data_IF_208146212355
#
_entry.id   IF_208146212355
#
_cell.length_a   1.000
_cell.length_b   1.000
_cell.length_c   1.000
_cell.angle_alpha   90.00
_cell.angle_beta   90.00
_cell.angle_gamma   90.00
#
_symmetry.space_group_name_H-M   'P 1'
#
loop_
_entity.id
_entity.type
_entity.pdbx_description
1 polymer ?
#
# COMPACT_ATOMS: atom_id res chain seq x y z
N UNK A 1 -6.16 -11.76 -26.89
CA UNK A 1 -5.93 -11.62 -25.79
C UNK A 1 -5.35 -10.40 -25.11
N UNK A 2 -5.74 -10.34 -23.72
CA UNK A 2 -5.27 -8.84 -23.65
C UNK A 2 -4.04 -8.72 -22.29
N UNK A 3 -3.25 -7.58 -23.58
CA UNK A 3 -2.12 -7.84 -23.62
C UNK A 3 -1.59 -6.43 -22.48
N UNK A 4 -0.93 -7.03 -21.45
CA UNK A 4 -0.69 -5.52 -20.26
C UNK A 4 1.21 -6.06 -20.74
N UNK A 5 1.50 -4.65 -21.52
CA UNK A 5 3.04 -4.01 -21.69
C UNK A 5 3.53 -3.34 -20.79
N UNK A 6 4.73 -3.48 -20.52
CA UNK A 6 5.85 -2.86 -19.87
C UNK A 6 6.89 -2.60 -20.64
N UNK A 7 7.62 -1.30 -20.44
CA UNK A 7 8.62 -0.80 -21.40
C UNK A 7 9.51 -1.75 -21.04
N UNK A 8 10.54 -2.25 -21.77
CA UNK A 8 12.08 -3.33 -22.27
C UNK A 8 11.65 -4.79 -21.63
N UNK A 9 9.92 -5.25 -21.51
CA UNK A 9 9.69 -6.62 -20.51
C UNK A 9 9.52 -7.47 -21.74
N UNK A 10 9.40 -8.61 -22.31
CA UNK A 10 8.16 -9.27 -22.52
C UNK A 10 7.36 -10.24 -22.16
N UNK A 11 6.06 -10.07 -22.22
CA UNK A 11 4.70 -10.72 -21.16
C UNK A 11 5.89 -12.78 -21.27
N UNK A 12 6.24 -13.07 -20.10
CA UNK A 12 6.64 -14.30 -19.78
C UNK A 12 5.28 -14.93 -18.85
N UNK A 13 4.07 -14.34 -18.78
CA UNK A 13 2.89 -15.15 -18.36
C UNK A 13 1.90 -15.10 -18.82
N UNK A 14 1.13 -16.36 -18.95
CA UNK A 14 -0.29 -16.41 -19.84
C UNK A 14 -1.72 -16.56 -18.39
N UNK A 15 -2.43 -15.90 -18.26
CA UNK A 15 -3.65 -16.00 -17.31
C UNK A 15 -4.84 -16.37 -18.10
N UNK A 16 -5.24 -17.24 -17.84
CA UNK A 16 -6.86 -17.95 -18.91
C UNK A 16 -7.81 -17.73 -17.40
N UNK A 17 -8.30 -16.27 -17.51
CA UNK A 17 -9.45 -16.26 -16.66
C UNK A 17 -10.94 -16.44 -17.05
N UNK A 18 -11.74 -17.28 -16.67
CA UNK A 18 -13.09 -17.79 -17.14
C UNK A 18 -13.11 -17.58 -18.79
N UNK A 19 -11.75 -18.10 -19.34
CA UNK A 19 -11.95 -18.13 -20.91
C UNK A 19 -11.18 -16.56 -21.08
N UNK A 20 -11.10 -16.10 -20.66
CA UNK A 20 -10.24 -14.60 -20.96
C UNK A 20 -8.79 -14.81 -21.11
N UNK A 21 -8.28 -14.46 -21.87
CA UNK A 21 -6.33 -14.99 -21.87
C UNK A 21 -6.06 -13.47 -21.84
N UNK A 22 -5.01 -13.20 -20.21
CA UNK A 22 -4.53 -12.18 -20.05
C UNK A 22 -2.77 -12.73 -20.64
N UNK A 23 -1.83 -11.84 -21.35
CA UNK A 23 -0.41 -11.73 -21.31
C UNK A 23 0.20 -10.44 -20.11
N UNK A 24 0.83 -11.17 -19.20
CA UNK A 24 1.85 -10.05 -18.25
C UNK A 24 2.82 -10.79 -17.97
N UNK A 25 3.16 -10.20 -17.06
CA UNK A 25 5.03 -10.18 -16.59
C UNK A 25 5.28 -10.61 -15.49
N UNK A 26 5.69 -11.82 -15.20
CA UNK A 26 5.94 -12.32 -13.90
C UNK A 26 6.44 -11.06 -12.69
N UNK A 27 7.55 -10.95 -13.15
CA UNK A 27 8.51 -9.86 -12.46
C UNK A 27 7.11 -8.92 -11.64
N UNK A 28 6.44 -8.17 -12.40
CA UNK A 28 4.88 -7.18 -11.86
C UNK A 28 4.38 -8.06 -10.82
N UNK A 29 4.02 -8.80 -11.38
CA UNK A 29 3.33 -10.06 -10.18
C UNK A 29 4.10 -10.01 -8.76
N UNK A 30 5.25 -10.75 -9.41
CA UNK A 30 5.67 -11.17 -8.31
C UNK A 30 6.08 -9.49 -6.95
N UNK A 31 6.56 -8.76 -8.09
CA UNK A 31 6.75 -7.47 -6.90
C UNK A 31 5.65 -6.94 -6.18
N UNK A 32 3.84 -7.19 -6.33
CA UNK A 32 2.94 -6.11 -6.08
C UNK A 32 2.10 -7.64 -5.49
N UNK A 33 2.70 -8.63 -5.70
CA UNK A 33 1.58 -9.55 -4.76
C UNK A 33 2.58 -10.59 -3.87
N UNK A 34 2.24 -10.84 -3.10
CA UNK A 34 3.08 -12.13 -2.12
C UNK A 34 2.75 -13.41 -2.86
N UNK A 35 1.28 -13.21 -3.16
CA UNK A 35 1.21 -14.40 -3.84
C UNK A 35 1.69 -14.76 -4.94
N UNK A 36 1.74 -14.36 -5.47
CA UNK A 36 2.76 -14.63 -7.11
C UNK A 36 4.25 -14.82 -6.51
N UNK A 37 4.88 -13.95 -5.52
CA UNK A 37 6.21 -14.02 -5.52
C UNK A 37 6.30 -15.43 -4.87
N UNK A 38 5.38 -16.39 -4.11
CA UNK A 38 5.77 -17.77 -3.53
C UNK A 38 4.96 -18.90 -4.36
N UNK A 39 4.08 -18.27 -5.21
CA UNK A 39 3.20 -19.50 -6.25
C UNK A 39 3.94 -19.60 -7.65
N UNK A 40 4.36 -18.56 -8.64
CA UNK A 40 4.90 -18.60 -9.41
C UNK A 40 6.47 -19.96 -9.54
N UNK A 41 7.08 -19.62 -8.41
CA UNK A 41 8.51 -20.15 -8.38
C UNK A 41 8.59 -21.25 -7.10
N UNK A 42 7.19 -21.97 -6.96
CA UNK A 42 6.89 -22.94 -6.25
C UNK A 42 7.79 -24.04 -6.24
N UNK A 43 8.59 -24.73 -5.60
CA UNK A 43 9.24 -26.20 -6.07
C UNK A 43 8.53 -27.04 -6.40
N UNK A 44 7.46 -27.28 -6.04
CA UNK A 44 6.40 -28.00 -6.57
C UNK A 44 5.90 -28.25 -8.27
N UNK A 45 6.40 -27.01 -8.47
CA UNK A 45 5.41 -26.68 -10.11
C UNK A 45 6.72 -26.94 -11.03
N UNK A 46 6.28 -28.07 -12.06
CA UNK A 46 6.68 -28.45 -13.30
C UNK A 46 7.45 -27.01 -13.92
N UNK A 47 8.63 -27.04 -14.12
CA UNK A 47 9.26 -25.66 -15.20
C UNK A 47 8.42 -25.94 -16.85
N UNK A 48 8.61 -24.98 -17.15
CA UNK A 48 7.63 -24.67 -18.51
C UNK A 48 8.90 -25.38 -20.03
N UNK A 49 8.40 -26.24 -20.52
CA UNK A 49 9.45 -26.52 -21.30
C UNK A 49 9.84 -25.94 -22.44
N UNK A 50 10.95 -26.14 -22.61
CA UNK A 50 12.17 -25.28 -23.56
C UNK A 50 11.44 -24.51 -24.73
N UNK A 51 10.55 -25.32 -25.53
CA UNK A 51 9.46 -24.87 -26.35
C UNK A 51 8.37 -24.38 -26.39
N UNK A 52 8.07 -23.63 -25.03
CA UNK A 52 6.93 -23.10 -24.60
C UNK A 52 6.85 -21.47 -24.41
N UNK A 53 5.75 -20.77 -25.73
CA UNK A 53 5.98 -19.27 -25.95
C UNK A 53 5.85 -18.69 -24.31
N UNK A 54 5.30 -19.33 -23.33
CA UNK A 54 4.98 -18.78 -21.66
C UNK A 54 6.01 -19.28 -20.83
N UNK A 55 7.01 -18.30 -19.68
CA UNK A 55 7.25 -19.57 -18.27
C UNK A 55 6.35 -19.98 -17.57
N UNK A 56 4.81 -19.05 -17.84
CA UNK A 56 4.03 -19.47 -16.79
C UNK A 56 2.56 -19.78 -17.64
N UNK A 57 1.86 -20.59 -17.38
CA UNK A 57 0.58 -20.35 -17.71
C UNK A 57 -0.48 -21.07 -16.52
N UNK A 58 -1.33 -20.63 -16.70
CA UNK A 58 -2.66 -21.09 -15.29
C UNK A 58 -3.86 -20.38 -16.05
N UNK A 59 -5.09 -21.15 -15.50
CA UNK A 59 -5.75 -20.89 -15.78
C UNK A 59 -7.12 -20.87 -14.53
N UNK A 60 -8.19 -20.56 -14.54
CA UNK A 60 -9.70 -20.16 -13.37
C UNK A 60 -9.78 -21.65 -13.07
N UNK A 61 -9.34 -22.28 -11.50
CA UNK A 61 -10.30 -23.39 -11.59
C UNK A 61 -11.12 -23.31 -10.13
N UNK A 62 -12.32 -23.92 -10.16
CA UNK A 62 -13.27 -23.81 -8.56
C UNK A 62 -12.61 -24.19 -8.10
N UNK A 63 -12.42 -24.34 -6.60
CA UNK A 63 -12.50 -25.23 -5.49
C UNK A 63 -13.90 -26.07 -4.99
N UNK A 64 -13.60 -26.95 -4.24
CA UNK A 64 -14.84 -27.19 -3.95
C UNK A 64 -15.99 -26.58 -2.66
N UNK A 65 -15.29 -25.18 -2.19
CA UNK A 65 -16.37 -24.60 -1.86
C UNK A 65 -17.11 -23.25 -2.65
N UNK A 66 -16.75 -23.38 -3.86
CA UNK A 66 -17.20 -22.89 -4.89
C UNK A 66 -17.07 -21.23 -5.10
N UNK A 67 -14.98 -21.26 -4.61
CA UNK A 67 -14.18 -20.07 -4.89
C UNK A 67 -13.51 -20.73 -6.10
N UNK A 68 -13.13 -19.56 -6.61
CA UNK A 68 -11.73 -20.13 -7.40
C UNK A 68 -10.62 -19.21 -7.42
N UNK A 69 -9.67 -20.24 -7.94
CA UNK A 69 -8.07 -19.49 -8.18
C UNK A 69 -7.72 -19.69 -9.33
N UNK A 70 -6.03 -19.80 -9.37
CA UNK A 70 -5.48 -19.82 -10.61
C UNK A 70 -4.77 -21.10 -10.31
N UNK A 71 -4.65 -21.97 -10.92
CA UNK A 71 -4.25 -23.32 -11.21
C UNK A 71 -3.00 -23.78 -12.36
N UNK A 72 -2.30 -24.22 -12.62
CA UNK A 72 -1.29 -24.78 -13.88
C UNK A 72 -2.37 -25.93 -15.14
N UNK A 73 -3.14 -26.13 -14.60
CA UNK A 73 -4.17 -27.39 -15.39
C UNK A 73 -5.56 -26.93 -15.86
N UNK A 74 -5.52 -27.28 -17.32
CA UNK A 74 -7.24 -26.93 -17.69
C UNK A 74 -8.34 -28.02 -17.26
N UNK A 75 -9.13 -27.19 -16.69
CA UNK A 75 -9.74 -28.18 -15.84
C UNK A 75 -11.10 -27.06 -16.26
N UNK A 76 -12.57 -27.56 -16.77
CA UNK A 76 -13.95 -27.32 -17.11
C UNK A 76 -14.09 -25.34 -16.77
N UNK A 77 -14.23 -24.45 -17.46
CA UNK A 77 -14.47 -22.88 -16.86
C UNK A 77 -16.01 -22.95 -17.20
N UNK A 78 -16.46 -22.64 -15.59
CA UNK A 78 -17.71 -21.86 -16.18
C UNK A 78 -17.95 -20.60 -15.29
N UNK A 79 -18.93 -19.71 -15.88
CA UNK A 79 -19.40 -18.30 -15.71
C UNK A 79 -18.33 -17.29 -15.42
N UNK A 80 -18.61 -16.24 -16.27
CA UNK A 80 -17.55 -15.03 -17.05
C UNK A 80 -17.57 -13.54 -15.90
N UNK A 81 -18.19 -13.97 -14.42
CA UNK A 81 -18.21 -12.86 -13.52
C UNK A 81 -17.30 -12.08 -12.77
N UNK A 82 -16.46 -12.42 -12.67
CA UNK A 82 -15.07 -11.20 -12.32
C UNK A 82 -14.18 -11.81 -13.56
N UNK A 83 -14.34 -11.94 -14.25
CA UNK A 83 -13.26 -11.32 -15.13
C UNK A 83 -12.77 -9.75 -15.24
N UNK A 84 -13.47 -8.87 -15.15
CA UNK A 84 -13.62 -7.55 -15.19
C UNK A 84 -12.84 -6.77 -13.97
N UNK A 85 -13.70 -7.41 -12.93
CA UNK A 85 -12.62 -7.19 -11.61
C UNK A 85 -11.41 -7.86 -11.34
N UNK A 86 -10.72 -8.72 -11.96
CA UNK A 86 -9.72 -9.32 -12.47
C UNK A 86 -8.68 -8.32 -12.83
N UNK A 87 -9.41 -8.14 -14.21
CA UNK A 87 -8.48 -7.37 -14.91
C UNK A 87 -8.61 -5.60 -14.40
N UNK A 88 -9.04 -5.26 -13.61
CA UNK A 88 -8.90 -4.35 -12.41
C UNK A 88 -8.20 -4.17 -11.86
N UNK A 89 -8.07 -5.49 -10.82
CA UNK A 89 -6.79 -5.60 -10.03
C UNK A 89 -5.12 -5.53 -10.90
N UNK A 90 -5.53 -6.27 -12.03
CA UNK A 90 -4.00 -6.15 -12.86
C UNK A 90 -3.55 -4.71 -13.49
N UNK A 91 -4.84 -4.22 -13.36
CA UNK A 91 -4.66 -2.98 -13.49
C UNK A 91 -3.64 -1.96 -12.80
N UNK A 92 -4.25 -2.25 -11.67
CA UNK A 92 -3.93 -1.64 -10.91
C UNK A 92 -2.09 -2.11 -10.18
N UNK A 93 -1.74 -3.38 -10.21
CA UNK A 93 -0.40 -3.74 -10.06
C UNK A 93 0.35 -3.02 -11.19
N UNK A 94 -0.28 -2.62 -12.49
CA UNK A 94 0.28 -2.14 -13.00
C UNK A 94 0.44 -0.67 -13.45
N UNK A 95 -0.34 -0.01 -12.35
CA UNK A 95 -0.91 1.46 -12.54
C UNK A 95 -1.19 2.26 -13.73
N UNK A 96 -2.10 1.08 -13.83
CA UNK A 96 -3.06 1.42 -15.47
C UNK A 96 -4.44 2.17 -14.54
N UNK A 97 -4.99 3.07 -15.36
CA UNK A 97 -6.27 3.69 -15.15
C UNK A 97 -7.22 2.45 -15.20
N UNK A 98 -8.24 2.45 -14.44
CA UNK A 98 -9.55 1.93 -14.20
C UNK A 98 -9.89 2.57 -13.50
N UNK A 99 -11.95 2.42 -13.69
CA UNK A 99 -12.78 3.14 -13.36
C UNK A 99 -13.77 1.99 -12.36
N UNK A 100 -13.79 2.10 -11.49
CA UNK A 100 -15.42 1.37 -10.63
C UNK A 100 -16.41 1.50 -10.60
N UNK A 101 -17.16 1.03 -10.76
CA UNK A 101 -18.40 1.14 -11.27
C UNK A 101 -19.62 1.47 -10.35
N UNK A 102 -19.46 0.40 -9.45
CA UNK A 102 -20.46 0.41 -7.98
C UNK A 102 -19.52 -0.23 -6.71
N UNK A 103 -20.46 -0.50 -6.03
CA UNK A 103 -19.51 -0.62 -4.68
C UNK A 103 -19.57 -2.07 -4.24
N UNK A 104 -20.42 -3.18 -4.87
CA UNK A 104 -20.23 -4.69 -5.53
C UNK A 104 -18.72 -5.07 -6.08
N UNK A 105 -18.98 -4.01 -7.08
CA UNK A 105 -17.59 -4.19 -7.81
C UNK A 105 -16.38 -3.97 -6.81
N UNK A 106 -16.36 -2.85 -6.10
CA UNK A 106 -15.46 -2.28 -5.16
C UNK A 106 -14.86 -3.68 -4.17
N UNK A 107 -16.38 -4.37 -3.71
CA UNK A 107 -15.62 -5.53 -2.99
C UNK A 107 -15.34 -6.66 -3.12
N UNK A 108 -15.92 -6.83 -4.98
CA UNK A 108 -15.44 -7.90 -5.18
C UNK A 108 -13.67 -7.84 -5.48
N UNK A 109 -13.39 -6.53 -6.08
CA UNK A 109 -11.91 -6.19 -6.34
C UNK A 109 -11.09 -6.31 -4.41
N UNK A 110 -11.62 -5.83 -3.92
CA UNK A 110 -10.95 -5.56 -2.47
C UNK A 110 -10.73 -7.45 -2.38
N UNK A 111 -11.63 -8.48 -2.05
CA UNK A 111 -11.53 -9.88 -2.00
C UNK A 111 -10.65 -10.72 -3.10
N UNK A 112 -10.16 -10.03 -4.28
CA UNK A 112 -9.49 -10.12 -5.28
C UNK A 112 -7.93 -10.09 -4.74
N UNK A 113 -8.02 -8.61 -4.57
CA UNK A 113 -6.51 -8.31 -3.62
C UNK A 113 -6.13 -9.11 -2.30
N UNK A 114 -7.43 -9.03 -1.56
CA UNK A 114 -6.63 -9.73 -0.21
C UNK A 114 -6.82 -11.37 -0.93
N UNK A 115 -7.25 -12.40 -1.63
CA UNK A 115 -6.72 -13.56 -2.18
C UNK A 115 -5.15 -13.28 -2.68
N UNK A 116 -5.20 -12.69 -3.70
CA UNK A 116 -3.80 -12.74 -4.32
C UNK A 116 -2.94 -11.50 -3.53
N UNK A 117 -3.22 -11.26 -2.10
CA UNK A 117 -1.88 -11.01 -1.54
C UNK A 117 -1.40 -9.26 -2.21
N UNK A 118 -2.61 -8.42 -2.70
CA UNK A 118 -2.43 -7.13 -3.76
C UNK A 118 -3.32 -6.20 -2.55
N UNK A 119 -3.83 -5.85 -1.50
CA UNK A 119 -3.84 -4.84 -0.87
C UNK A 119 -3.26 -3.98 -0.73
N UNK A 120 -2.23 -3.74 -0.84
CA UNK A 120 -1.56 -2.75 -0.61
C UNK A 120 -1.99 -2.11 -1.78
N UNK A 121 -1.61 -2.75 -3.11
CA UNK A 121 -1.41 -1.76 -4.70
C UNK A 121 -2.96 -1.54 -4.54
N UNK A 122 -3.44 -1.87 -4.65
CA UNK A 122 -5.06 -1.41 -5.07
C UNK A 122 -5.60 -0.41 -3.98
N UNK A 123 -5.30 -0.38 -2.66
CA UNK A 123 -5.57 0.35 -1.45
C UNK A 123 -4.82 1.40 -2.08
N UNK A 124 -3.64 1.53 -2.43
CA UNK A 124 -3.10 2.58 -2.98
C UNK A 124 -3.49 3.76 -4.05
N UNK A 125 -3.75 2.79 -5.22
CA UNK A 125 -4.70 3.35 -6.33
C UNK A 125 -6.21 3.72 -5.61
N UNK A 126 -6.60 3.33 -5.37
CA UNK A 126 -8.47 3.85 -4.45
C UNK A 126 -7.82 5.24 -3.70
N UNK A 127 -7.38 5.08 -3.01
CA UNK A 127 -6.89 6.36 -1.85
C UNK A 127 -6.77 7.75 -2.63
N UNK A 128 -6.13 7.50 -3.54
CA UNK A 128 -5.34 8.40 -4.81
C UNK A 128 -6.44 8.73 -5.77
N UNK A 129 -8.06 8.13 -5.92
CA UNK A 129 -8.77 8.76 -6.65
C UNK A 129 -9.84 9.34 -5.37
N UNK A 130 -9.87 8.76 -4.46
CA UNK A 130 -10.98 9.08 -3.33
C UNK A 130 -10.41 10.65 -2.50
N UNK A 131 -9.51 10.50 -2.49
CA UNK A 131 -8.66 12.16 -2.13
C UNK A 131 -9.55 13.39 -3.28
N UNK A 132 -9.74 12.78 -4.46
CA UNK A 132 -9.87 14.40 -5.44
C UNK A 132 -11.57 14.12 -5.61
N UNK A 133 -12.33 12.99 -5.01
CA UNK A 133 -13.90 12.95 -4.90
C UNK A 133 -13.95 13.54 -3.29
N UNK A 134 -13.40 13.66 -2.28
CA UNK A 134 -12.83 13.90 -1.12
C UNK A 134 -12.41 15.77 -1.09
N UNK A 135 -12.05 15.82 -1.84
CA UNK A 135 -11.10 17.50 -2.41
C UNK A 135 -12.57 17.77 -3.28
N UNK A 136 -13.44 17.68 -4.46
CA UNK A 136 -14.46 17.81 -4.86
C UNK A 136 -16.27 17.81 -3.85
N UNK A 137 -15.85 17.14 -3.21
CA UNK A 137 -17.06 17.13 -1.70
C UNK A 137 -16.85 17.97 -0.90
N UNK A 138 -15.52 18.84 -0.68
CA UNK A 138 -15.04 19.73 0.79
C UNK A 138 -15.29 18.46 1.81
N UNK A 139 -15.58 16.90 1.82
CA UNK A 139 -15.79 16.62 2.82
C UNK A 139 -14.59 16.24 3.57
N UNK A 140 -14.25 16.89 4.69
CA UNK A 140 -13.32 17.26 5.19
C UNK A 140 -12.18 16.06 6.54
N UNK A 141 -13.43 15.22 7.23
CA UNK A 141 -13.06 13.68 7.85
C UNK A 141 -12.46 13.04 6.67
N UNK A 142 -12.94 12.60 5.66
CA UNK A 142 -12.54 11.70 3.97
C UNK A 142 -11.22 12.22 3.67
N UNK A 143 -11.00 13.36 3.48
CA UNK A 143 -9.92 14.07 3.17
C UNK A 143 -8.94 14.09 3.97
N UNK A 144 -8.68 14.39 5.22
CA UNK A 144 -7.86 13.72 6.26
C UNK A 144 -7.68 12.44 6.21
N UNK A 145 -8.29 11.51 6.38
CA UNK A 145 -8.12 10.02 6.09
C UNK A 145 -7.41 9.59 4.96
N UNK A 146 -7.48 10.13 3.59
CA UNK A 146 -6.89 9.98 2.15
C UNK A 146 -5.68 10.77 2.42
N UNK A 147 -5.35 11.79 3.10
CA UNK A 147 -4.37 12.61 3.46
C UNK A 147 -3.34 11.91 4.14
N UNK A 148 -3.57 10.94 5.42
CA UNK A 148 -2.76 10.52 6.45
C UNK A 148 -2.42 9.28 5.60
N UNK A 149 -3.09 8.36 5.28
CA UNK A 149 -2.86 7.52 4.19
C UNK A 149 -1.72 7.66 2.91
N UNK A 150 -1.68 8.68 2.34
CA UNK A 150 -0.87 8.76 0.74
C UNK A 150 0.52 9.76 1.64
N UNK A 151 0.10 10.73 2.58
CA UNK A 151 1.39 11.20 3.52
C UNK A 151 2.75 10.02 4.05
N UNK A 152 1.68 8.92 4.59
CA UNK A 152 2.29 7.99 5.53
C UNK A 152 3.29 6.66 4.27
N UNK A 153 2.93 7.04 2.94
CA UNK A 153 3.48 5.96 2.05
C UNK A 153 4.41 7.00 1.51
N UNK A 154 5.79 6.69 1.97
CA UNK A 154 6.08 8.04 2.12
C UNK A 154 7.52 7.26 0.75
N UNK A 155 7.18 6.55 0.38
CA UNK A 155 8.15 5.59 -0.95
C UNK A 155 7.47 5.49 -2.17
N UNK A 156 6.01 5.30 -1.73
CA UNK A 156 5.19 4.90 -2.94
C UNK A 156 4.66 6.17 -3.63
N UNK A 157 4.85 7.67 -3.27
CA UNK A 157 4.75 8.45 -4.15
C UNK A 157 5.27 8.75 -5.60
N UNK A 158 6.13 8.42 -5.45
CA UNK A 158 6.83 8.03 -7.02
C UNK A 158 6.38 6.69 -7.55
N UNK A 159 5.72 5.43 -6.88
CA UNK A 159 5.03 4.19 -7.56
C UNK A 159 3.77 4.32 -8.10
N UNK A 160 3.23 4.75 -6.95
CA UNK A 160 1.57 5.91 -7.16
C UNK A 160 1.78 7.44 -7.88
N UNK A 161 2.59 6.70 -9.36
CA UNK A 161 2.28 7.70 -10.57
C UNK A 161 1.18 7.72 -10.85
N UNK A 162 0.45 8.65 -10.03
CA UNK A 162 -0.89 9.12 -10.30
C UNK A 162 -0.59 10.55 -11.02
N UNK A 163 -0.57 10.77 -12.21
CA UNK A 163 -0.11 11.53 -12.78
C UNK A 163 -1.13 12.53 -12.51
N UNK A 164 -2.71 12.36 -12.52
CA UNK A 164 -3.41 13.22 -11.83
C UNK A 164 -3.39 14.36 -10.52
N UNK A 165 -2.58 13.48 -9.03
CA UNK A 165 -1.73 13.98 -8.08
C UNK A 165 -1.10 15.12 -8.65
N UNK A 166 -0.06 14.99 -9.33
CA UNK A 166 0.45 15.77 -9.61
C UNK A 166 0.22 16.87 -10.28
N UNK A 167 -1.03 16.83 -10.90
CA UNK A 167 -1.46 18.04 -12.35
C UNK A 167 -2.45 18.85 -11.52
N UNK A 168 -3.09 18.63 -10.19
CA UNK A 168 -3.64 19.55 -9.15
C UNK A 168 -2.91 19.45 -8.28
N UNK A 169 -2.20 21.15 -8.46
CA UNK A 169 -1.70 22.06 -8.07
C UNK A 169 -1.46 22.44 -6.66
N UNK A 170 -3.20 22.33 -5.75
CA UNK A 170 -3.27 22.73 -4.81
C UNK A 170 -3.69 21.16 -3.89
N UNK A 171 -3.70 20.50 -4.49
CA UNK A 171 -3.98 19.12 -3.73
C UNK A 171 -2.44 18.78 -3.58
N UNK A 172 -1.43 18.66 -4.78
CA UNK A 172 0.33 18.43 -4.48
C UNK A 172 0.83 19.08 -3.57
N UNK A 173 0.72 20.51 -3.51
CA UNK A 173 0.73 21.33 -2.45
C UNK A 173 0.95 20.77 -0.98
N UNK A 174 0.08 20.73 -0.89
CA UNK A 174 -0.70 19.79 0.63
C UNK A 174 -0.20 18.97 0.68
N UNK A 175 -0.01 18.02 0.06
CA UNK A 175 0.47 16.94 -0.02
C UNK A 175 2.11 16.50 0.16
N UNK A 176 2.70 17.20 -0.28
CA UNK A 176 4.19 17.52 -0.18
C UNK A 176 4.53 18.66 0.95
N UNK A 177 3.54 19.13 1.58
CA UNK A 177 3.48 19.87 2.80
C UNK A 177 3.81 18.66 3.60
N UNK A 178 2.66 18.35 4.33
CA UNK A 178 2.10 17.29 4.80
C UNK A 178 3.11 15.92 4.90
N UNK A 179 4.03 15.57 4.36
CA UNK A 179 5.12 14.74 3.79
C UNK A 179 6.25 15.60 4.10
N UNK A 180 6.63 16.64 3.89
CA UNK A 180 7.41 17.13 4.40
C UNK A 180 7.68 17.74 6.28
N UNK A 181 6.27 17.91 6.25
CA UNK A 181 6.01 18.02 8.03
C UNK A 181 6.11 16.70 8.68
N UNK A 182 5.50 15.50 8.49
CA UNK A 182 5.69 14.36 8.68
C UNK A 182 7.33 14.22 8.85
N UNK A 183 7.68 14.29 8.14
CA UNK A 183 9.61 13.55 7.66
C UNK A 183 9.87 14.35 8.91
N UNK A 184 10.13 15.88 8.79
CA UNK A 184 10.76 16.88 9.60
C UNK A 184 10.19 15.69 11.46
N UNK A 185 9.21 15.58 11.78
CA UNK A 185 8.44 15.25 13.05
C UNK A 185 9.51 13.81 12.97
N UNK A 186 9.31 12.96 12.37
CA UNK A 186 9.96 11.28 12.74
C UNK A 186 11.68 11.75 12.65
N UNK A 187 12.19 12.85 12.23
CA UNK A 187 13.41 13.01 12.25
C UNK A 187 13.95 13.85 13.58
N UNK A 188 12.94 14.65 14.18
CA UNK A 188 12.98 15.20 15.55
C UNK A 188 12.99 13.99 16.35
N UNK A 189 12.34 13.10 16.57
CA UNK A 189 12.36 12.06 17.61
C UNK A 189 13.25 11.08 17.61
N UNK A 190 13.74 10.91 16.14
CA UNK A 190 15.04 9.79 16.48
C UNK A 190 16.25 10.36 16.52
N UNK A 191 16.65 11.87 16.45
CA UNK A 191 17.86 12.57 16.67
C UNK A 191 17.33 12.45 17.93
N UNK A 192 16.61 12.97 18.83
CA UNK A 192 16.42 12.99 20.13
C UNK A 192 16.53 11.67 20.80
N UNK A 193 16.00 10.98 20.05
CA UNK A 193 16.26 9.38 20.98
C UNK A 193 17.89 8.70 20.54
N UNK A 194 18.75 9.41 19.65
CA UNK A 194 19.52 9.31 19.29
C UNK A 194 21.04 9.90 20.35
N UNK A 195 20.50 11.30 20.78
CA UNK A 195 21.14 11.69 21.63
C UNK A 195 21.16 11.65 23.10
N UNK A 196 19.95 11.27 23.23
CA UNK A 196 19.59 9.99 24.93
C UNK A 196 20.21 8.81 25.01
N UNK A 197 20.34 8.36 24.07
CA UNK A 197 21.42 6.96 23.91
C UNK A 197 22.70 7.15 23.94
N UNK A 198 23.29 8.47 23.60
CA UNK A 198 24.51 8.95 24.07
C UNK A 198 25.23 9.10 25.13
N UNK A 199 24.35 10.39 25.73
CA UNK A 199 24.60 10.99 27.12
C UNK A 199 24.52 10.16 28.49
N UNK A 200 24.01 8.73 27.99
CA UNK A 200 23.92 7.82 29.40
C UNK A 200 24.55 6.69 29.29
N UNK A 201 25.25 6.66 28.11
CA UNK A 201 26.53 5.53 28.01
C UNK A 201 25.67 4.21 28.08
N UNK A 202 24.86 4.27 26.73
CA UNK A 202 23.74 2.97 26.97
C UNK A 202 24.45 2.32 25.37
N UNK A 203 25.50 1.44 25.48
CA UNK A 203 26.09 1.31 24.10
C UNK A 203 25.30 -0.16 23.78
N UNK A 204 24.83 -0.72 24.45
CA UNK A 204 23.43 -1.56 23.93
C UNK A 204 22.20 -1.50 23.27
N UNK A 205 21.95 -0.21 23.65
CA UNK A 205 20.84 0.36 23.54
C UNK A 205 21.12 1.24 22.38
N UNK A 206 22.06 1.79 22.27
CA UNK A 206 22.75 2.61 20.92
C UNK A 206 22.89 1.59 19.54
N UNK A 207 23.45 0.43 19.51
CA UNK A 207 23.57 -0.35 18.61
C UNK A 207 22.20 -0.76 17.71
N UNK A 208 21.10 -1.28 18.80
CA UNK A 208 20.41 -1.43 18.66
C UNK A 208 18.99 -0.37 18.19
N UNK A 209 19.22 0.67 18.42
CA UNK A 209 18.68 2.35 18.04
C UNK A 209 19.41 2.47 16.95
N UNK A 210 20.72 2.23 16.55
CA UNK A 210 21.36 2.71 15.13
C UNK A 210 20.70 1.35 14.35
N UNK A 211 20.45 0.36 14.88
CA UNK A 211 20.27 -0.64 13.46
C UNK A 211 18.93 -0.41 13.27
N UNK A 212 17.86 -0.22 14.00
CA UNK A 212 16.33 -0.32 13.07
C UNK A 212 16.80 1.72 12.48
N UNK A 213 17.27 2.86 13.17
CA UNK A 213 17.50 3.99 12.32
C UNK A 213 18.14 4.29 11.14
N UNK A 214 18.66 2.63 10.73
CA UNK A 214 19.29 2.53 9.20
C UNK A 214 18.39 2.92 7.95
N UNK A 215 17.02 3.11 8.24
CA UNK A 215 15.99 3.48 7.34
C UNK A 215 15.12 4.08 7.80
N UNK A 216 15.21 5.11 8.29
CA UNK A 216 14.39 5.63 8.89
C UNK A 216 12.82 6.26 8.40
N UNK A 217 12.41 6.38 7.31
CA UNK A 217 11.52 6.13 6.71
C UNK A 217 10.55 4.71 7.20
N UNK A 218 11.17 3.84 7.36
CA UNK A 218 10.55 2.38 7.46
C UNK A 218 10.46 2.12 8.74
N UNK A 219 10.50 2.96 9.92
CA UNK A 219 10.97 2.36 11.29
C UNK A 219 9.37 2.49 12.27
N UNK A 220 8.39 2.95 11.49
CA UNK A 220 7.24 2.49 12.74
C UNK A 220 6.73 1.51 13.73
N UNK A 221 7.21 0.00 13.05
CA UNK A 221 7.45 -1.13 13.95
C UNK A 221 9.14 -0.73 14.79
N UNK A 222 9.49 -0.19 14.35
CA UNK A 222 10.92 -0.62 14.76
C UNK A 222 10.53 0.82 16.16
N UNK A 223 9.81 1.61 16.22
CA UNK A 223 9.77 2.41 17.09
C UNK A 223 8.53 1.96 18.21
N UNK A 224 7.71 1.23 18.21
CA UNK A 224 7.04 0.30 18.58
C UNK A 224 8.16 -0.89 19.47
N UNK A 225 8.55 -1.56 18.84
CA UNK A 225 9.96 -2.37 19.03
C UNK A 225 10.95 -1.33 20.60
N UNK A 226 11.52 -0.47 19.60
CA UNK A 226 12.02 0.26 21.17
C UNK A 226 11.34 1.24 22.10
N UNK A 227 9.71 1.52 21.78
CA UNK A 227 8.95 2.12 22.75
C UNK A 227 9.31 0.78 23.99
N UNK A 228 8.60 -0.76 23.42
CA UNK A 228 8.56 -1.28 24.55
C UNK A 228 9.55 -1.83 25.18
N UNK A 229 11.38 -1.73 24.79
CA UNK A 229 12.72 -1.57 25.78
C UNK A 229 13.03 -0.63 26.54
N UNK A 230 12.28 0.57 25.90
CA UNK A 230 12.83 2.10 27.19
C UNK A 230 11.62 1.83 28.06
N UNK A 231 10.30 1.46 27.82
CA UNK A 231 9.22 1.12 28.81
C UNK A 231 10.11 0.26 30.71
N UNK A 232 10.22 -0.52 29.50
CA UNK A 232 11.32 -1.57 30.60
C UNK A 232 12.44 -1.16 31.60
N UNK A 233 12.80 -0.14 30.59
CA UNK A 233 13.90 0.80 31.24
C UNK A 233 13.54 2.16 32.01
N UNK A 234 11.88 2.29 32.12
CA UNK A 234 11.40 3.33 32.51
C UNK A 234 12.26 4.89 32.20
N UNK A 235 12.24 5.08 30.69
CA UNK A 235 12.80 6.31 30.26
C UNK A 235 11.35 7.04 29.41
N UNK A 236 10.96 7.93 30.20
CA UNK A 236 9.68 8.79 29.87
C UNK A 236 9.87 10.18 29.07
N UNK A 237 11.01 10.56 29.01
CA UNK A 237 10.96 11.72 27.92
C UNK A 237 11.24 10.79 26.56
N UNK A 238 12.01 9.71 26.52
CA UNK A 238 11.72 9.19 25.37
C UNK A 238 10.82 7.97 24.40
N UNK A 239 10.18 7.88 25.55
CA UNK A 239 8.86 7.52 25.46
C UNK A 239 7.83 8.39 24.72
N UNK A 240 7.33 9.40 25.14
CA UNK A 240 6.93 10.77 24.83
C UNK A 240 7.18 11.03 23.21
N UNK A 241 7.90 11.09 23.05
CA UNK A 241 8.78 11.87 21.51
C UNK A 241 8.12 10.36 20.65
N UNK A 242 8.37 8.94 20.90
CA UNK A 242 8.19 7.94 20.31
C UNK A 242 6.89 7.81 20.34
N UNK A 243 6.05 7.82 21.12
CA UNK A 243 4.41 7.87 21.11
C UNK A 243 3.68 9.06 20.61
N UNK A 244 4.27 10.21 19.94
CA UNK A 244 3.80 11.30 19.58
C UNK A 244 4.36 10.82 17.94
N UNK A 245 5.32 10.51 17.44
CA UNK A 245 5.06 9.78 16.06
C UNK A 245 4.25 8.48 15.57
N UNK A 246 3.86 7.61 16.88
CA UNK A 246 3.47 6.49 16.72
C UNK A 246 1.53 6.90 17.20
N UNK A 247 1.06 7.94 17.16
CA UNK A 247 0.07 8.30 17.14
C UNK A 247 -1.11 8.04 15.90
N UNK A 248 -2.26 7.68 15.96
CA UNK A 248 -3.14 7.27 15.10
C UNK A 248 -4.08 8.72 14.98
N UNK A 249 -4.05 9.37 14.09
CA UNK A 249 -5.15 10.28 13.58
C UNK A 249 -5.79 10.25 12.37
N UNK A 250 -6.21 8.45 12.53
CA UNK A 250 -7.61 8.12 11.46
C UNK A 250 -8.71 7.94 12.37
N UNK A 251 -9.61 8.43 11.59
CA UNK A 251 -11.13 8.96 11.98
C UNK A 251 -12.21 7.68 11.65
N UNK A 252 -11.81 7.26 10.29
CA UNK A 252 -12.85 6.54 9.46
C UNK A 252 -12.17 5.29 9.98
N UNK A 253 -10.74 4.88 10.07
CA UNK A 253 -11.02 3.62 10.47
C UNK A 253 -10.49 2.72 12.20
N UNK A 254 -11.19 1.60 11.88
CA UNK A 254 -12.09 1.01 13.05
C UNK A 254 -11.50 -0.13 13.22
N UNK A 255 -10.57 -0.44 12.81
CA UNK A 255 -9.34 -1.97 12.83
C UNK A 255 -8.81 -1.46 14.41
N UNK A 256 -8.65 -0.63 14.92
CA UNK A 256 -8.07 -0.63 15.96
C UNK A 256 -6.48 -0.73 16.04
N UNK A 257 -5.88 -0.56 14.94
CA UNK A 257 -4.55 -1.20 14.72
C UNK A 257 -4.20 0.30 15.11
N UNK A 258 -2.56 1.11 15.31
CA UNK A 258 -1.89 2.01 15.35
C UNK A 258 -0.73 1.99 14.38
N UNK A 259 -0.31 2.65 14.38
CA UNK A 259 1.34 3.18 13.87
C UNK A 259 2.01 1.96 13.51
N UNK A 260 2.80 1.09 12.76
CA UNK A 260 3.62 0.02 13.43
C UNK A 260 3.12 -1.12 13.62
N UNK A 261 1.65 -1.31 13.53
CA UNK A 261 1.36 -2.51 13.79
C UNK A 261 -0.04 -2.78 12.70
N UNK A 262 -0.50 -4.18 12.31
CA UNK A 262 -0.97 -4.81 11.30
C UNK A 262 -1.05 -4.06 10.07
N UNK A 263 -1.82 -3.76 9.36
CA UNK A 263 -1.59 -3.27 7.70
C UNK A 263 -0.90 -1.92 7.82
N UNK A 264 -0.26 -1.52 8.68
CA UNK A 264 0.36 0.30 9.13
C UNK A 264 1.83 -0.29 9.92
N UNK A 265 2.24 -1.60 9.68
CA UNK A 265 3.63 -1.98 10.04
C UNK A 265 4.76 -0.92 9.79
N UNK A 266 4.44 -0.35 8.53
CA UNK A 266 5.75 0.54 8.09
C UNK A 266 5.47 1.87 7.57
N UNK A 267 3.71 1.93 8.35
CA UNK A 267 3.07 3.35 8.19
C UNK A 267 3.44 4.17 9.35
N UNK A 268 3.36 5.43 9.13
CA UNK A 268 2.74 6.42 10.60
C UNK A 268 1.73 6.93 10.19
N UNK A 269 0.94 7.20 11.54
CA UNK A 269 -0.58 7.47 10.83
C UNK A 269 -0.73 8.90 11.90
N UNK A 270 0.56 9.79 12.19
CA UNK A 270 -0.18 10.74 13.17
C UNK A 270 0.31 12.23 12.20
N UNK A 271 0.08 12.45 10.87
CA UNK A 271 -0.25 13.36 10.18
C UNK A 271 -1.41 14.13 10.16
N UNK A 272 -1.04 15.08 10.21
CA UNK A 272 -1.35 16.12 10.56
C UNK A 272 -2.30 17.46 9.67
N UNK A 273 -3.91 17.79 9.49
CA UNK A 273 -3.90 18.66 8.49
C UNK A 273 -5.20 19.59 9.30
N UNK A 274 -4.88 20.91 9.58
CA UNK A 274 -5.68 21.80 10.32
C UNK A 274 -7.06 22.08 8.78
N UNK A 275 -8.26 22.70 9.63
CA UNK A 275 -9.24 23.16 8.57
C UNK A 275 -8.71 23.98 7.62
N UNK A 276 -7.91 25.49 8.25
CA UNK A 276 -7.29 26.43 7.80
C UNK A 276 -6.65 25.81 6.14
N UNK A 277 -5.47 24.52 6.12
CA UNK A 277 -4.89 24.01 5.66
C UNK A 277 -5.49 23.43 4.36
N UNK A 278 -6.82 23.36 4.24
CA UNK A 278 -7.44 22.51 3.16
C UNK A 278 -7.52 22.81 2.08
N UNK A 279 -7.23 22.54 0.76
CA UNK A 279 -7.44 23.05 -0.75
C UNK A 279 -8.55 23.48 -0.97
N UNK A 280 -9.17 24.42 -0.08
CA UNK A 280 -10.59 24.51 -0.24
C UNK A 280 -11.20 25.82 0.52
N UNK A 281 -11.34 26.68 -0.17
CA UNK A 281 -12.32 27.82 0.75
C UNK A 281 -13.45 27.29 1.72
N UNK A 282 -13.71 27.16 3.41
CA UNK A 282 -14.48 27.01 3.69
C UNK A 282 -15.88 27.94 4.15
N UNK A 283 -14.90 29.14 3.14
CA UNK A 283 -16.58 29.83 3.57
C UNK A 283 -17.18 29.83 2.92
N UNK A 284 -16.92 29.31 1.34
CA UNK A 284 -17.18 29.40 -0.22
C UNK A 284 -18.18 28.50 0.10
N UNK A 285 -19.69 28.85 -0.74
CA UNK A 285 -21.30 28.02 -0.45
C UNK A 285 -21.49 27.70 -2.14
N UNK A 286 -20.62 27.95 -2.86
CA UNK A 286 -21.54 27.70 -4.54
C UNK A 286 -19.74 27.40 -4.82
N UNK A 287 -19.82 25.89 -4.73
CA UNK A 287 -18.71 25.29 -5.30
C UNK A 287 -18.95 24.15 -6.48
#
# INVERSE_FOLDING_TARGET
PIIFKSPGLKPDVRLTVFGQVFHVHSIILKLHSNFFRKFLDSADKVAAPASASFQYDYVSVFDADGDWGLEPTAAKVPQAREIEPFRKLLCSMYTRPYVINDVVELLTLVRLADYYCALPNLSGTITGQIIFAAKKLRHPILFRECFIHLVSSLHDFYSLSLPALRNDKDLWLVLTEGKSSLRKKILQTQHFVLMMCLDRHLEEDLRLVMAYFRKPEYCSSGFRQLLAILDKKKHFRAIESIEEVLQNNLVLDQTNFGAGEGPYTKRYLCAELADDDMPWDAAESDW
#
